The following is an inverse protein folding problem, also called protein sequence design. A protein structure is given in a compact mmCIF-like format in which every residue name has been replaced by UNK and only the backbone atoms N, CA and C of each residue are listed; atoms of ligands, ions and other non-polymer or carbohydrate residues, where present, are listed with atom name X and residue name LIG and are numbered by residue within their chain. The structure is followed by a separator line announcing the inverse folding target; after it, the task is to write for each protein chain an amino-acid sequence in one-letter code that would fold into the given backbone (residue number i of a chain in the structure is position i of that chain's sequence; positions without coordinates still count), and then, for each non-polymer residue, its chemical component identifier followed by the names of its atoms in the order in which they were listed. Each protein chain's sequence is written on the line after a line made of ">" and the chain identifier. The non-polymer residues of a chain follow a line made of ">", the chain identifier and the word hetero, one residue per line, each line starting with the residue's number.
data_IF_612039776440
#
_entry.id   IF_612039776440
#
_cell.length_a   1.000
_cell.length_b   1.000
_cell.length_c   1.000
_cell.angle_alpha   90.00
_cell.angle_beta   90.00
_cell.angle_gamma   90.00
#
_symmetry.space_group_name_H-M   'P 1'
#
loop_
_entity.id
_entity.type
_entity.pdbx_description
1 polymer ?
#
# COMPACT_ATOMS: atom_id res chain seq x y z
N UNK A 1 5.05 12.86 -2.02
CA UNK A 1 3.84 13.06 -2.37
C UNK A 1 2.58 13.72 -1.41
N UNK A 2 2.89 13.78 0.07
CA UNK A 2 2.35 14.44 1.25
C UNK A 2 2.21 15.99 0.43
N UNK A 3 3.32 16.50 0.22
CA UNK A 3 3.44 18.46 -0.02
C UNK A 3 2.64 18.74 -1.22
N UNK A 4 3.31 17.64 -2.24
CA UNK A 4 2.60 18.02 -3.74
C UNK A 4 1.19 17.46 -4.08
N UNK A 5 0.84 16.41 -3.33
CA UNK A 5 -0.77 16.12 -3.74
C UNK A 5 -1.49 16.09 -2.68
N UNK A 6 -1.10 15.86 -1.40
CA UNK A 6 -2.47 16.00 -0.36
C UNK A 6 -2.46 17.31 -0.12
N UNK A 7 -1.70 18.56 0.25
CA UNK A 7 -1.55 19.93 0.70
C UNK A 7 -2.35 20.17 -0.63
N UNK A 8 -2.50 20.30 -1.65
CA UNK A 8 -3.48 20.98 -2.59
C UNK A 8 -4.58 20.10 -2.65
N UNK A 9 -4.83 19.04 -2.54
CA UNK A 9 -6.29 17.88 -2.53
C UNK A 9 -7.32 18.73 -1.25
N UNK A 10 -6.61 19.06 -0.36
CA UNK A 10 -7.18 19.03 0.95
C UNK A 10 -7.01 21.09 1.05
N UNK A 11 -6.52 21.48 0.08
CA UNK A 11 -6.59 23.15 -0.17
C UNK A 11 -7.81 22.82 -0.82
N UNK A 12 -8.33 22.19 -2.02
CA UNK A 12 -9.38 22.35 -2.74
C UNK A 12 -11.09 21.53 -1.60
N UNK A 13 -10.58 21.41 -0.60
CA UNK A 13 -11.95 20.53 -0.14
C UNK A 13 -12.07 19.68 -0.45
N UNK A 14 -11.34 18.66 -0.45
CA UNK A 14 -11.42 16.79 -0.82
C UNK A 14 -11.09 16.80 0.87
N UNK A 15 -11.97 15.54 1.17
CA UNK A 15 -11.68 15.04 2.87
C UNK A 15 -10.37 14.16 2.75
N UNK A 16 -9.82 14.20 3.81
CA UNK A 16 -8.43 13.65 4.59
C UNK A 16 -8.18 12.22 3.41
N UNK A 17 -9.39 11.64 4.15
CA UNK A 17 -9.42 10.40 3.43
C UNK A 17 -9.69 10.12 1.40
N UNK A 18 -9.37 10.60 1.13
CA UNK A 18 -9.82 10.95 -0.40
C UNK A 18 -8.29 11.37 -0.85
N UNK A 19 -8.37 12.46 -0.05
CA UNK A 19 -6.41 12.97 -0.63
C UNK A 19 -5.60 11.91 -0.40
N UNK A 20 -5.65 11.29 1.06
CA UNK A 20 -4.62 9.98 1.04
C UNK A 20 -4.59 8.89 -0.02
N UNK A 21 -6.17 8.41 -0.48
CA UNK A 21 -6.12 7.35 -1.40
C UNK A 21 -5.30 7.72 -2.38
N UNK A 22 -5.92 9.09 -2.86
CA UNK A 22 -5.35 9.59 -4.40
C UNK A 22 -3.66 9.64 -4.46
N UNK A 23 -3.11 10.16 -2.82
CA UNK A 23 -1.34 9.94 -2.78
C UNK A 23 -1.36 8.65 -3.12
N UNK A 24 -1.75 7.45 -2.41
CA UNK A 24 -1.38 6.23 -2.11
C UNK A 24 -1.35 5.47 -3.46
N UNK A 25 -2.41 6.00 -4.22
CA UNK A 25 -2.78 5.68 -5.22
C UNK A 25 -1.52 6.24 -6.68
N UNK A 26 -1.04 6.91 -6.46
CA UNK A 26 -0.39 7.92 -7.43
C UNK A 26 1.09 7.24 -7.21
N UNK A 27 1.15 6.64 -5.50
CA UNK A 27 2.91 6.09 -5.10
C UNK A 27 2.92 4.80 -5.67
N UNK A 28 1.50 4.10 -5.98
CA UNK A 28 1.19 2.55 -5.90
C UNK A 28 1.74 2.84 -7.70
N UNK A 29 1.53 3.58 -8.25
CA UNK A 29 1.47 3.94 -9.98
C UNK A 29 3.02 3.83 -10.50
N UNK A 30 3.63 5.16 -9.32
CA UNK A 30 5.29 5.22 -9.68
C UNK A 30 6.20 3.73 -9.19
N UNK A 31 5.47 3.34 -8.01
CA UNK A 31 6.34 1.47 -7.53
C UNK A 31 6.12 0.59 -8.84
N UNK A 32 5.24 0.54 -9.47
CA UNK A 32 4.63 -0.44 -10.55
C UNK A 32 5.57 0.02 -11.82
N UNK A 33 5.65 1.11 -12.01
CA UNK A 33 6.64 1.92 -13.28
C UNK A 33 8.04 1.40 -13.22
N UNK A 34 8.62 1.71 -11.50
CA UNK A 34 9.78 1.65 -11.12
C UNK A 34 10.32 -0.03 -11.40
N UNK A 35 9.11 -0.98 -10.88
CA UNK A 35 9.54 -2.37 -11.44
C UNK A 35 9.25 -2.83 -12.52
N UNK A 36 8.20 -2.78 -13.46
CA UNK A 36 8.21 -2.50 -14.79
C UNK A 36 9.15 -2.37 -15.73
N UNK A 37 9.51 -1.04 -15.61
CA UNK A 37 10.72 -0.14 -16.73
C UNK A 37 11.97 -1.41 -16.47
N UNK A 38 12.52 -2.12 -15.28
CA UNK A 38 13.99 -3.03 -15.32
C UNK A 38 13.27 -4.54 -15.61
N UNK A 39 12.14 -4.87 -15.67
CA UNK A 39 11.47 -6.29 -15.79
C UNK A 39 10.77 -6.38 -17.20
N UNK A 40 10.45 -5.34 -17.53
CA UNK A 40 9.63 -5.47 -18.94
C UNK A 40 8.54 -6.31 -18.72
N UNK A 41 7.73 -6.61 -17.77
CA UNK A 41 6.63 -6.89 -16.91
C UNK A 41 5.58 -6.15 -16.15
N UNK A 42 4.74 -5.51 -16.95
CA UNK A 42 3.94 -5.56 -16.75
C UNK A 42 2.79 -6.65 -15.53
N UNK A 43 2.60 -6.79 -14.19
CA UNK A 43 1.85 -7.27 -13.28
C UNK A 43 0.86 -6.74 -12.23
N UNK A 44 1.36 -5.50 -12.24
CA UNK A 44 0.50 -5.37 -11.30
C UNK A 44 0.02 -5.58 -9.27
N UNK A 45 1.28 -6.13 -9.15
CA UNK A 45 2.16 -7.07 -8.56
C UNK A 45 1.82 -5.55 -6.66
N UNK A 46 2.65 -4.95 -7.32
CA UNK A 46 3.52 -4.04 -6.87
C UNK A 46 2.03 -2.92 -6.37
N UNK A 47 1.47 -2.69 -6.77
CA UNK A 47 0.10 -1.72 -7.20
C UNK A 47 -1.36 -2.24 -6.28
N UNK A 48 -1.47 -3.49 -6.32
CA UNK A 48 -2.17 -4.01 -5.03
C UNK A 48 -1.69 -4.21 -4.14
N UNK A 49 -0.47 -4.70 -3.99
CA UNK A 49 0.05 -4.01 -2.93
C UNK A 49 0.15 -3.34 -2.05
N UNK A 50 0.88 -1.89 -2.52
CA UNK A 50 0.33 -0.72 -1.85
C UNK A 50 -0.75 0.01 -1.87
N UNK A 51 -1.95 -0.57 -2.48
CA UNK A 51 -3.16 -0.42 -2.19
C UNK A 51 -3.69 -1.19 -1.29
N UNK A 52 -3.48 -2.37 -0.79
CA UNK A 52 -3.98 -2.80 0.21
C UNK A 52 -3.59 -2.57 1.67
N UNK A 53 -2.37 -1.37 1.45
CA UNK A 53 -2.02 -0.83 2.97
C UNK A 53 -3.08 0.58 2.82
N UNK A 54 -3.55 0.82 1.97
CA UNK A 54 -4.83 1.72 2.29
C UNK A 54 -5.97 1.57 3.22
N UNK A 55 -6.31 0.70 3.04
CA UNK A 55 -7.66 0.34 3.84
C UNK A 55 -7.25 -0.38 5.42
N UNK A 56 -5.99 -0.80 5.03
CA UNK A 56 -4.98 -1.49 6.48
C UNK A 56 -5.29 -0.11 7.51
N UNK A 57 -4.39 1.21 6.93
CA UNK A 57 -4.84 1.99 7.76
C UNK A 57 -5.52 2.91 8.00
N UNK A 58 -6.57 2.93 7.12
CA UNK A 58 -7.78 3.23 7.56
C UNK A 58 -8.56 2.64 8.76
N UNK A 59 -8.59 1.24 8.78
CA UNK A 59 -9.21 0.14 9.70
C UNK A 59 -8.38 0.21 10.48
N UNK A 60 -6.58 0.26 11.06
CA UNK A 60 -6.04 0.31 11.85
C UNK A 60 -6.51 2.27 12.75
N UNK A 61 -6.24 2.97 12.30
CA UNK A 61 -6.68 4.45 12.85
C UNK A 61 -8.47 4.19 13.22
N UNK A 62 -9.50 3.81 12.75
CA UNK A 62 -10.74 3.22 13.01
C UNK A 62 -10.88 2.81 14.66
N UNK A 63 -9.72 1.39 14.45
CA UNK A 63 -9.70 0.67 15.34
C UNK A 63 -9.04 1.45 17.01
N UNK A 64 -8.33 1.92 16.65
CA UNK A 64 -7.59 2.88 17.72
C UNK A 64 -8.49 3.88 18.23
N UNK A 65 -9.47 4.46 17.15
CA UNK A 65 -10.40 5.65 17.73
C UNK A 65 -11.63 5.23 18.50
N UNK A 66 -11.95 3.88 18.19
CA UNK A 66 -13.16 2.51 19.17
C UNK A 66 -12.42 2.13 20.06
N UNK A 67 -11.58 1.78 20.08
CA UNK A 67 -11.31 1.19 21.42
C UNK A 67 -10.15 2.22 22.31
N UNK A 68 -10.00 3.31 22.33
CA UNK A 68 -10.07 4.44 23.10
C UNK A 68 -8.20 4.36 23.73
N UNK A 69 -7.77 2.57 23.36
CA UNK A 69 -6.60 2.67 23.94
C UNK A 69 -5.37 2.52 22.86
N UNK A 70 -4.45 3.22 22.66
CA UNK A 70 -3.05 3.76 21.51
C UNK A 70 -2.79 2.30 21.62
N UNK A 71 -2.29 1.78 22.67
CA UNK A 71 -1.70 0.64 22.84
C UNK A 71 -2.60 -0.90 22.10
N UNK A 72 -3.65 -1.00 21.78
CA UNK A 72 -4.15 -1.69 20.96
C UNK A 72 -4.02 -1.52 19.98
N UNK A 73 -4.30 -0.10 19.08
CA UNK A 73 -4.14 0.23 18.57
C UNK A 73 -3.07 -0.12 17.61
N UNK A 74 -2.02 0.69 18.36
CA UNK A 74 -0.60 0.10 18.04
C UNK A 74 0.20 -1.59 17.64
N UNK A 75 -0.28 -2.34 18.70
CA UNK A 75 -0.28 -3.67 18.52
C UNK A 75 -0.53 -4.36 17.18
N UNK A 76 -1.99 -4.17 16.99
CA UNK A 76 -3.13 -4.56 15.63
C UNK A 76 -2.04 -3.18 14.60
N UNK A 77 -1.64 -2.87 14.28
CA UNK A 77 -0.79 -1.80 13.62
C UNK A 77 0.68 -2.62 13.28
N UNK A 78 1.25 -2.97 14.00
CA UNK A 78 2.53 -3.67 14.17
C UNK A 78 2.29 -4.98 13.97
N UNK A 79 1.07 -5.92 14.01
CA UNK A 79 0.71 -7.33 13.69
C UNK A 79 0.62 -6.72 12.30
N UNK A 80 -0.39 -6.16 11.66
CA UNK A 80 -0.63 -5.97 10.39
C UNK A 80 0.29 -5.55 9.54
N UNK A 81 1.32 -4.57 10.08
CA UNK A 81 2.29 -4.00 8.91
C UNK A 81 3.31 -5.28 8.69
N UNK A 82 3.82 -6.11 10.36
CA UNK A 82 4.93 -7.00 9.77
C UNK A 82 3.49 -8.27 9.27
N UNK A 83 2.74 -8.70 9.16
CA UNK A 83 2.15 -9.30 8.52
C UNK A 83 1.70 -9.09 6.65
N UNK A 84 0.93 -8.13 6.62
CA UNK A 84 0.57 -7.53 5.05
C UNK A 84 1.25 -6.32 4.92
N UNK A 85 2.18 -6.04 5.44
CA UNK A 85 3.51 -4.62 4.49
C UNK A 85 4.32 -5.31 3.46
N UNK A 86 5.41 -4.80 3.61
CA UNK A 86 6.49 -5.20 2.69
C UNK A 86 6.79 -6.45 2.62
N UNK A 87 6.93 -7.16 3.59
CA UNK A 87 6.96 -9.14 3.12
C UNK A 87 5.83 -9.27 2.36
N UNK A 88 4.74 -8.84 2.49
CA UNK A 88 4.10 -9.65 1.51
C UNK A 88 4.12 -9.26 -0.11
N UNK A 89 4.10 -7.96 0.23
CA UNK A 89 4.59 -7.53 -1.94
C UNK A 89 5.63 -8.12 -2.05
N UNK A 90 6.73 -8.38 -1.18
CA UNK A 90 8.25 -9.25 -1.84
C UNK A 90 7.72 -10.65 -1.78
N UNK A 91 6.51 -11.04 -0.67
CA UNK A 91 6.55 -12.57 -0.93
C UNK A 91 5.92 -13.06 -2.43
N UNK A 92 4.49 -11.96 -2.91
CA UNK A 92 3.65 -11.74 -4.12
C UNK A 92 4.81 -12.04 -5.04
N UNK A 93 5.83 -10.79 -5.11
CA UNK A 93 6.65 -10.53 -6.13
C UNK A 93 7.65 -12.00 -6.68
N UNK A 94 8.14 -12.39 -5.31
CA UNK A 94 8.76 -13.81 -5.72
C UNK A 94 8.02 -14.69 -6.26
N UNK A 95 6.89 -15.07 -5.72
CA UNK A 95 6.01 -16.05 -5.99
C UNK A 95 5.53 -15.91 -7.62
N UNK A 96 5.28 -15.25 -7.99
CA UNK A 96 4.80 -14.97 -9.30
C UNK A 96 6.67 -14.96 -10.24
N UNK A 97 7.45 -14.36 -9.72
CA UNK A 97 8.54 -14.70 -10.50
C UNK A 97 9.12 -16.44 -10.54
N UNK A 98 8.94 -17.16 -9.40
CA UNK A 98 9.20 -18.49 -9.22
C UNK A 98 8.13 -19.12 -9.83
N UNK A 99 7.17 -18.91 -10.09
CA UNK A 99 5.74 -18.99 -11.06
C UNK A 99 5.78 -19.25 -12.68
N UNK A 100 6.31 -18.30 -12.55
CA UNK A 100 7.05 -18.06 -14.29
C UNK A 100 8.05 -19.13 -14.58
N UNK A 101 9.16 -19.20 -13.64
CA UNK A 101 9.90 -20.64 -13.92
C UNK A 101 9.36 -21.55 -14.03
N UNK A 102 8.78 -22.05 -13.13
CA UNK A 102 7.92 -23.16 -13.47
C UNK A 102 7.21 -24.00 -14.78
N UNK A 103 6.42 -22.61 -15.28
CA UNK A 103 5.64 -22.78 -16.45
C UNK A 103 6.93 -22.97 -17.73
N UNK A 104 7.69 -23.13 -18.01
CA UNK A 104 8.93 -22.66 -18.94
C UNK A 104 9.60 -24.25 -18.68
N UNK A 105 9.06 -25.27 -17.96
CA UNK A 105 10.11 -26.73 -18.18
C UNK A 105 8.56 -27.73 -18.53
#
# INVERSE_FOLDING_TARGET
>A
MVRHIYFPCLRNGIPKAIALLIAFLVSAVFHELCIAVPCRLFKFWAFIGIMFQVPLVILTNFLQNQFQSSMVGNMMFWCFFCILGQPMCVLLYYHDVMNRKGSAH
#
